data_IF_328154847490
#
_entry.id   IF_328154847490
#
_cell.length_a   1.000
_cell.length_b   1.000
_cell.length_c   1.000
_cell.angle_alpha   90.00
_cell.angle_beta   90.00
_cell.angle_gamma   90.00
#
_symmetry.space_group_name_H-M   'P 1'
#
loop_
_entity.id
_entity.type
_entity.pdbx_description
1 polymer ?
#
# COMPACT_ATOMS: atom_id res chain seq x y z
N UNK A 1 4.71 5.52 -22.76
CA UNK A 1 4.11 4.66 -22.04
C UNK A 1 4.62 2.94 -21.48
N UNK A 2 5.32 2.46 -22.90
CA UNK A 2 5.86 0.62 -22.21
C UNK A 2 6.49 1.12 -20.97
N UNK A 3 7.70 2.02 -20.74
CA UNK A 3 8.43 1.80 -20.01
C UNK A 3 8.01 2.13 -18.07
N UNK A 4 6.66 2.94 -18.28
CA UNK A 4 5.60 2.82 -17.50
C UNK A 4 5.26 1.83 -16.45
N UNK A 5 4.26 1.01 -17.58
CA UNK A 5 4.09 -0.43 -17.42
C UNK A 5 5.10 -1.29 -16.79
N UNK A 6 5.85 -1.26 -17.42
CA UNK A 6 7.09 -2.39 -17.03
C UNK A 6 7.54 -1.66 -15.37
N UNK A 7 7.46 -0.83 -15.15
CA UNK A 7 8.16 -0.58 -13.76
C UNK A 7 6.63 -0.41 -13.03
N UNK A 8 5.62 -0.02 -13.03
CA UNK A 8 4.53 -0.32 -12.33
C UNK A 8 4.70 -1.95 -11.83
N UNK A 9 4.31 -2.71 -12.77
CA UNK A 9 4.29 -3.94 -13.03
C UNK A 9 5.07 -4.73 -11.78
N UNK A 10 6.37 -4.28 -12.32
CA UNK A 10 7.41 -4.71 -11.48
C UNK A 10 7.39 -4.13 -9.71
N UNK A 11 6.88 -3.07 -9.57
CA UNK A 11 6.52 -2.40 -8.15
C UNK A 11 5.76 -3.05 -7.64
N UNK A 12 4.62 -3.43 -8.18
CA UNK A 12 3.32 -4.47 -7.82
C UNK A 12 3.65 -5.79 -7.62
N UNK A 13 4.56 -6.12 -8.35
CA UNK A 13 4.59 -7.79 -7.67
C UNK A 13 6.06 -7.69 -6.45
N UNK A 14 6.81 -6.79 -7.15
CA UNK A 14 7.68 -6.56 -5.04
C UNK A 14 7.13 -6.14 -4.41
N UNK A 15 6.46 -5.35 -4.39
CA UNK A 15 5.13 -4.50 -3.43
C UNK A 15 4.07 -5.73 -2.50
N UNK A 16 3.34 -6.82 -3.45
CA UNK A 16 2.31 -7.53 -3.30
C UNK A 16 3.60 -8.70 -2.43
N UNK A 17 4.70 -8.95 -2.55
CA UNK A 17 5.49 -10.00 -2.03
C UNK A 17 6.21 -9.70 -0.94
N UNK A 18 6.29 -8.57 -0.61
CA UNK A 18 7.64 -7.77 0.14
C UNK A 18 6.54 -7.52 1.91
N UNK A 19 4.74 -7.15 1.19
CA UNK A 19 4.33 -6.95 2.35
C UNK A 19 3.62 -8.06 2.63
N UNK A 20 3.02 -9.05 1.70
CA UNK A 20 2.58 -9.96 2.12
C UNK A 20 3.45 -10.88 2.57
N UNK A 21 5.03 -10.92 2.46
CA UNK A 21 5.55 -12.16 3.36
C UNK A 21 5.96 -11.57 5.15
N UNK A 22 5.68 -9.84 4.87
CA UNK A 22 6.13 -9.44 5.97
C UNK A 22 4.38 -9.75 7.23
N UNK A 23 3.28 -9.50 6.08
CA UNK A 23 2.19 -9.89 7.10
C UNK A 23 2.27 -11.19 7.83
N UNK A 24 2.41 -12.37 6.86
CA UNK A 24 2.59 -13.55 7.20
C UNK A 24 3.66 -13.75 8.35
N UNK A 25 4.86 -13.24 8.21
CA UNK A 25 5.61 -13.58 9.45
C UNK A 25 5.37 -13.03 10.53
N UNK A 26 4.66 -11.83 10.59
CA UNK A 26 4.44 -11.31 11.70
C UNK A 26 3.05 -11.64 12.49
N UNK A 27 2.21 -12.05 11.32
CA UNK A 27 1.20 -13.18 11.74
C UNK A 27 1.36 -14.41 12.79
N UNK A 28 2.36 -15.14 12.43
CA UNK A 28 2.75 -16.92 12.60
C UNK A 28 3.44 -16.80 13.76
N UNK A 29 4.85 -15.62 13.69
CA UNK A 29 5.87 -16.33 14.32
C UNK A 29 6.33 -15.30 15.62
N UNK A 30 5.22 -14.22 15.94
CA UNK A 30 5.90 -13.47 17.11
C UNK A 30 4.82 -12.95 18.57
N UNK A 31 4.92 -13.11 19.48
CA UNK A 31 4.44 -12.66 20.39
C UNK A 31 4.03 -11.10 20.50
N UNK A 32 2.84 -10.74 20.64
CA UNK A 32 2.33 -9.38 20.35
C UNK A 32 2.79 -8.65 21.39
N UNK A 33 3.96 -7.72 20.55
CA UNK A 33 4.58 -6.44 20.77
C UNK A 33 3.71 -5.90 20.55
N UNK A 34 3.64 -3.87 21.13
CA UNK A 34 2.47 -2.94 20.07
C UNK A 34 3.64 -2.57 19.16
N UNK A 35 4.97 -2.49 19.08
CA UNK A 35 5.93 -1.92 18.02
C UNK A 35 5.43 -3.03 16.39
N UNK A 36 5.33 -4.35 16.97
CA UNK A 36 4.40 -5.35 15.82
C UNK A 36 3.20 -5.29 15.58
N UNK A 37 2.36 -4.83 16.59
CA UNK A 37 0.85 -4.14 15.80
C UNK A 37 0.80 -2.88 14.61
N UNK A 38 1.85 -2.18 15.28
CA UNK A 38 2.21 -0.81 14.54
C UNK A 38 2.92 -1.55 12.58
N UNK A 39 3.67 -2.72 13.18
CA UNK A 39 4.48 -2.95 12.04
C UNK A 39 3.51 -4.15 11.03
N UNK A 40 2.54 -4.40 11.51
CA UNK A 40 1.32 -5.43 10.82
C UNK A 40 0.51 -4.66 10.43
N UNK A 41 0.09 -3.29 10.71
CA UNK A 41 -0.70 -2.21 10.44
C UNK A 41 -0.46 -1.77 8.94
N UNK A 42 1.23 -1.40 9.17
CA UNK A 42 2.04 -0.74 8.40
C UNK A 42 1.93 -1.77 7.00
N UNK A 43 2.10 -2.82 6.84
CA UNK A 43 2.28 -4.21 6.18
C UNK A 43 0.62 -4.23 5.19
N UNK A 44 -0.35 -3.93 6.28
CA UNK A 44 -1.98 -3.88 5.34
C UNK A 44 -2.47 -2.92 4.48
N UNK A 45 -1.99 -1.61 5.10
CA UNK A 45 -2.01 -0.54 4.52
C UNK A 45 -0.49 -0.54 3.49
N UNK A 46 0.30 -0.84 3.17
CA UNK A 46 1.54 -1.21 2.09
C UNK A 46 0.57 -1.83 1.16
N UNK A 47 -0.11 -3.38 1.26
CA UNK A 47 -0.85 -4.16 0.50
C UNK A 47 -1.37 -3.53 -0.16
N UNK A 48 -2.77 -2.47 0.66
CA UNK A 48 -4.13 -1.93 -0.25
C UNK A 48 -3.23 -0.86 -0.70
N UNK A 49 -2.30 0.02 -0.98
CA UNK A 49 -1.76 1.02 -1.36
C UNK A 49 -1.29 0.43 -3.03
N UNK A 50 -0.39 -0.80 -2.98
CA UNK A 50 0.42 -1.33 -3.77
C UNK A 50 -1.00 -1.91 -4.76
N UNK A 51 -2.02 -2.63 -4.11
CA UNK A 51 -3.26 -3.17 -5.08
C UNK A 51 -4.33 -2.27 -5.73
N UNK A 52 -3.90 -0.90 -4.72
CA UNK A 52 -4.99 0.39 -5.45
C UNK A 52 -4.21 1.94 -5.92
N UNK A 53 -3.25 1.66 -5.85
CA UNK A 53 -2.25 3.25 -6.87
C UNK A 53 -1.61 2.40 -7.95
N UNK A 54 -1.30 1.47 -7.98
CA UNK A 54 -1.22 0.67 -9.18
C UNK A 54 -1.77 0.59 -10.14
N UNK A 55 -3.19 0.24 -9.98
CA UNK A 55 -3.55 -0.26 -11.16
C UNK A 55 -4.80 1.00 -11.59
N UNK A 56 -4.92 1.41 -10.49
CA UNK A 56 -5.32 3.56 -10.68
C UNK A 56 -4.22 3.96 -11.93
N UNK A 57 -3.32 4.17 -11.54
CA UNK A 57 -2.62 5.11 -12.73
C UNK A 57 -2.14 3.89 -13.92
N UNK A 58 -2.36 2.55 -14.19
CA UNK A 58 -2.35 1.51 -15.12
C UNK A 58 -3.86 2.32 -15.98
N UNK A 59 -4.98 2.36 -15.19
CA UNK A 59 -6.43 2.52 -15.52
C UNK A 59 -6.34 3.89 -16.54
N UNK A 60 -5.86 5.16 -15.43
CA UNK A 60 -5.25 6.29 -15.97
C UNK A 60 -4.75 6.46 -17.27
N UNK A 61 -3.22 5.61 -17.42
CA UNK A 61 -2.04 5.25 -18.61
C UNK A 61 -3.17 5.03 -19.59
N UNK A 62 -3.87 3.45 -19.68
CA UNK A 62 -5.30 2.73 -20.62
C UNK A 62 -6.06 3.83 -21.32
N UNK A 63 -6.56 4.53 -20.00
CA UNK A 63 -8.35 5.57 -20.58
C UNK A 63 -8.28 6.52 -20.31
N UNK A 64 -6.97 7.38 -20.86
CA UNK A 64 -6.99 8.64 -21.07
C UNK A 64 -8.42 9.47 -22.09
N UNK A 65 -9.18 9.18 -22.11
CA UNK A 65 -10.29 9.21 -22.69
C UNK A 65 -11.27 9.08 -22.10
N UNK A 66 -12.24 7.98 -21.61
CA UNK A 66 -12.85 7.44 -21.58
C UNK A 66 -13.52 7.20 -19.83
N UNK A 67 -13.15 7.71 -18.64
CA UNK A 67 -12.96 8.20 -17.06
C UNK A 67 -14.84 8.21 -16.59
N UNK A 68 -14.83 7.16 -17.08
CA UNK A 68 -16.73 7.15 -16.83
C UNK A 68 -16.75 6.98 -15.41
N UNK A 69 -16.18 6.72 -14.55
CA UNK A 69 -16.38 6.04 -13.06
C UNK A 69 -16.05 6.88 -12.04
N UNK A 70 -16.21 8.29 -11.81
CA UNK A 70 -14.92 9.10 -10.91
C UNK A 70 -15.49 8.26 -9.48
N UNK A 71 -16.26 7.59 -8.98
CA UNK A 71 -16.64 7.43 -7.49
C UNK A 71 -15.16 6.21 -7.36
N UNK A 72 -15.06 5.42 -8.13
CA UNK A 72 -14.05 4.18 -7.82
C UNK A 72 -12.63 4.90 -7.97
N UNK A 73 -12.39 5.79 -8.69
CA UNK A 73 -11.08 7.05 -8.91
C UNK A 73 -10.84 7.42 -7.23
N UNK A 74 -12.26 8.48 -7.05
CA UNK A 74 -12.20 8.90 -5.75
C UNK A 74 -11.83 8.10 -4.45
N UNK A 75 -12.62 7.10 -4.33
CA UNK A 75 -12.52 5.67 -3.42
C UNK A 75 -10.64 5.11 -3.25
N UNK A 76 -9.91 5.03 -4.80
CA UNK A 76 -8.77 4.79 -4.89
C UNK A 76 -7.47 5.52 -4.12
N UNK A 77 -8.21 7.26 -4.38
CA UNK A 77 -7.25 8.27 -4.00
C UNK A 77 -7.37 8.40 -2.14
N UNK A 78 -8.83 7.58 -1.95
CA UNK A 78 -8.86 8.14 -0.53
C UNK A 78 -7.99 6.76 0.67
N UNK A 79 -8.42 5.80 -0.37
CA UNK A 79 -7.27 4.59 0.03
C UNK A 79 -5.89 4.77 0.62
N UNK A 80 -5.30 5.33 -0.48
CA UNK A 80 -4.08 5.44 -0.85
C UNK A 80 -3.55 6.59 0.05
N UNK A 81 -4.28 7.94 0.17
CA UNK A 81 -4.08 9.13 1.01
C UNK A 81 -4.42 8.53 2.69
N UNK A 82 -5.38 7.64 2.91
CA UNK A 82 -5.19 6.94 4.42
C UNK A 82 -4.08 5.50 4.75
N UNK A 83 -3.64 5.19 3.52
CA UNK A 83 -2.40 4.44 4.01
C UNK A 83 -1.38 4.96 3.89
N UNK A 84 -1.12 6.13 2.99
CA UNK A 84 -0.11 7.03 2.98
C UNK A 84 0.13 8.07 4.84
N UNK A 85 -0.87 8.42 4.87
CA UNK A 85 -0.58 9.08 6.30
C UNK A 85 -0.55 7.97 7.45
N UNK A 86 -1.65 6.96 7.36
CA UNK A 86 -1.19 5.97 8.33
C UNK A 86 -0.03 5.07 8.60
N UNK A 87 0.68 5.07 7.64
CA UNK A 87 1.98 4.79 7.38
C UNK A 87 3.49 5.64 8.18
N UNK A 88 3.16 7.08 7.68
CA UNK A 88 3.57 7.76 8.65
C UNK A 88 3.30 8.60 9.76
N UNK A 89 2.27 8.23 10.55
CA UNK A 89 1.47 7.68 11.83
C UNK A 89 2.49 6.57 12.73
N UNK A 90 2.49 5.56 11.84
CA UNK A 90 3.04 4.11 12.31
C UNK A 90 4.50 4.64 12.59
N UNK A 91 5.38 5.56 11.82
CA UNK A 91 6.25 5.86 11.78
C UNK A 91 6.79 7.00 13.32
N UNK A 92 6.01 7.39 13.68
CA UNK A 92 5.99 8.73 14.45
C UNK A 92 5.80 7.90 15.39
N UNK A 93 4.50 6.64 15.49
CA UNK A 93 4.29 6.20 17.09
C UNK A 93 5.34 4.83 17.30
N UNK A 94 6.43 4.18 16.33
CA UNK A 94 7.30 3.57 16.47
C UNK A 94 8.32 4.89 17.00
N UNK A 95 8.75 5.68 16.77
CA UNK A 95 9.84 6.25 17.47
C UNK A 95 9.14 6.86 18.78
N UNK A 96 8.18 6.61 19.19
CA UNK A 96 7.64 7.08 20.40
C UNK A 96 7.62 6.47 20.98
N UNK A 97 7.59 5.29 20.50
CA UNK A 97 7.37 3.54 21.84
C UNK A 97 9.33 3.23 22.09
N UNK A 98 10.20 3.87 20.82
CA UNK A 98 11.49 3.89 21.42
C UNK A 98 12.49 5.00 21.87
N UNK A 99 11.88 5.73 22.45
CA UNK A 99 11.93 6.89 23.14
C UNK A 99 11.60 6.81 24.19
#
# INVERSE_FOLDING_TARGET
MIPVLTFLSLLLVTGVIGNSLALWIYWRRFPQTPLKMFIKVMACYGLLTVTVSIPGEIYESLHKWDFDHPVVCKIQQFFSAVATIGSGLVVVAVAMTRY
#
